data_IF_947649512594
#
_entry.id   IF_947649512594
#
_cell.length_a   1.000
_cell.length_b   1.000
_cell.length_c   1.000
_cell.angle_alpha   90.00
_cell.angle_beta   90.00
_cell.angle_gamma   90.00
#
_symmetry.space_group_name_H-M   'P 1'
#
loop_
_entity.id
_entity.type
_entity.pdbx_description
1 polymer ?
#
# COMPACT_ATOMS: atom_id res chain seq x y z
N UNK A 1 79.85 -26.03 78.58
CA UNK A 1 79.96 -26.73 77.33
C UNK A 1 78.86 -27.78 76.24
N UNK A 2 77.79 -26.64 75.14
CA UNK A 2 78.04 -27.80 74.31
C UNK A 2 76.63 -29.15 74.30
N UNK A 3 75.70 -28.93 75.21
CA UNK A 3 75.04 -29.66 74.66
C UNK A 3 73.14 -29.22 75.16
N UNK A 4 72.65 -28.08 74.84
CA UNK A 4 71.91 -27.09 74.45
C UNK A 4 72.17 -27.34 73.07
N UNK A 5 71.08 -28.12 72.45
CA UNK A 5 70.44 -27.66 70.78
C UNK A 5 69.43 -28.88 70.06
N UNK A 6 70.52 -30.18 70.50
CA UNK A 6 69.59 -31.35 69.90
C UNK A 6 68.28 -31.70 70.44
N UNK A 7 68.00 -31.89 72.00
CA UNK A 7 67.13 -32.41 72.78
C UNK A 7 65.54 -31.53 72.26
N UNK A 8 66.15 -29.98 72.28
CA UNK A 8 64.48 -29.20 71.47
C UNK A 8 64.33 -29.50 70.34
N UNK A 9 64.70 -30.50 69.27
CA UNK A 9 64.39 -30.57 68.20
C UNK A 9 63.34 -31.95 68.34
N UNK A 10 63.28 -33.02 69.31
CA UNK A 10 63.09 -34.24 69.26
C UNK A 10 61.38 -34.19 69.58
N UNK A 11 61.04 -33.35 70.10
CA UNK A 11 59.99 -33.04 71.31
C UNK A 11 59.23 -32.29 70.45
N UNK A 12 60.04 -32.04 70.02
CA UNK A 12 58.84 -30.61 68.56
C UNK A 12 58.44 -31.66 67.41
N UNK A 13 58.94 -32.76 67.49
CA UNK A 13 58.52 -33.89 66.21
C UNK A 13 57.43 -35.13 66.77
N UNK A 14 57.03 -35.10 68.15
CA UNK A 14 56.02 -35.88 68.75
C UNK A 14 54.55 -35.16 68.48
N UNK A 15 55.27 -33.54 69.19
CA UNK A 15 53.65 -32.73 68.73
C UNK A 15 53.39 -32.52 67.83
N UNK A 16 54.02 -32.68 66.34
CA UNK A 16 53.39 -31.92 64.92
C UNK A 16 53.22 -33.57 64.39
N UNK A 17 53.32 -34.80 64.96
CA UNK A 17 53.26 -35.88 63.94
C UNK A 17 52.06 -36.41 64.78
N UNK A 18 51.67 -36.21 65.83
CA UNK A 18 50.36 -36.43 66.57
C UNK A 18 49.38 -35.66 65.92
N UNK A 19 50.01 -33.78 65.52
CA UNK A 19 48.69 -33.27 65.13
C UNK A 19 48.58 -33.27 63.63
N UNK A 20 49.11 -34.23 63.11
CA UNK A 20 49.00 -34.92 61.16
C UNK A 20 48.03 -35.98 61.45
N UNK A 21 47.56 -36.84 62.96
CA UNK A 21 46.61 -37.84 62.36
C UNK A 21 45.67 -37.79 62.80
N UNK A 22 45.24 -36.20 63.33
CA UNK A 22 44.09 -35.55 63.63
C UNK A 22 43.50 -34.80 62.16
N UNK A 23 42.42 -35.72 61.59
CA UNK A 23 41.30 -34.82 60.41
C UNK A 23 41.46 -35.90 59.18
N UNK A 24 41.32 -36.87 59.02
CA UNK A 24 40.79 -37.98 57.91
C UNK A 24 38.85 -37.67 58.13
N UNK A 25 37.63 -37.26 57.66
CA UNK A 25 36.63 -37.40 58.54
C UNK A 25 35.93 -38.74 58.13
N UNK A 26 35.66 -39.43 58.27
CA UNK A 26 34.64 -40.35 58.36
C UNK A 26 33.62 -40.33 58.50
N UNK A 27 33.68 -38.51 58.70
CA UNK A 27 32.01 -38.03 58.27
C UNK A 27 31.78 -38.33 57.40
N UNK A 28 33.02 -37.28 56.17
CA UNK A 28 32.61 -37.33 54.89
C UNK A 28 32.43 -38.86 53.94
N UNK A 29 33.05 -39.71 54.24
CA UNK A 29 32.68 -41.14 53.43
C UNK A 29 31.54 -41.29 53.66
N UNK A 30 30.61 -41.28 54.92
CA UNK A 30 29.02 -41.71 55.04
C UNK A 30 28.47 -40.91 53.99
N UNK A 31 28.39 -39.40 54.69
CA UNK A 31 28.22 -38.62 53.78
C UNK A 31 28.29 -38.69 52.44
N UNK A 32 28.69 -38.53 51.55
CA UNK A 32 29.01 -39.05 50.69
C UNK A 32 28.59 -40.04 49.93
N UNK A 33 28.23 -41.39 50.69
CA UNK A 33 27.77 -42.44 50.26
C UNK A 33 25.91 -42.06 50.60
N UNK A 34 25.78 -41.78 51.12
CA UNK A 34 24.10 -41.19 51.45
C UNK A 34 23.77 -40.16 50.16
N UNK A 35 24.62 -39.44 50.06
CA UNK A 35 24.17 -38.49 48.60
C UNK A 35 24.67 -38.67 47.40
N UNK A 36 25.26 -40.06 47.64
CA UNK A 36 25.50 -40.85 46.43
C UNK A 36 24.32 -41.97 46.08
N UNK A 37 23.90 -42.64 46.99
CA UNK A 37 22.72 -43.37 47.21
C UNK A 37 21.57 -42.39 46.92
N UNK A 38 21.30 -41.14 47.40
CA UNK A 38 20.64 -40.29 47.24
C UNK A 38 19.87 -40.12 45.53
N UNK A 39 21.54 -39.19 45.27
CA UNK A 39 21.44 -38.58 43.76
C UNK A 39 20.90 -40.17 42.86
N UNK A 40 21.39 -41.48 43.31
CA UNK A 40 21.31 -42.90 42.39
C UNK A 40 19.61 -42.66 42.87
N UNK A 41 18.67 -42.46 43.87
CA UNK A 41 17.69 -42.76 44.21
C UNK A 41 16.93 -41.63 43.03
N UNK A 42 17.04 -40.41 43.37
CA UNK A 42 16.59 -39.32 42.45
C UNK A 42 16.53 -39.64 40.99
N UNK A 43 17.72 -39.80 40.72
CA UNK A 43 18.11 -40.54 39.13
C UNK A 43 17.19 -41.21 38.87
N UNK A 44 16.74 -42.83 39.68
CA UNK A 44 15.61 -43.80 39.72
C UNK A 44 14.40 -43.03 39.35
N UNK A 45 13.78 -42.24 40.38
CA UNK A 45 12.74 -41.57 40.47
C UNK A 45 12.21 -40.92 39.73
N UNK A 46 13.85 -40.10 39.23
CA UNK A 46 13.14 -38.64 37.68
C UNK A 46 12.95 -39.77 36.64
N UNK A 47 13.95 -40.69 36.44
CA UNK A 47 13.97 -42.26 35.30
C UNK A 47 12.60 -42.88 35.31
N UNK A 48 11.90 -43.10 36.53
CA UNK A 48 10.80 -43.42 36.29
C UNK A 48 9.36 -42.70 36.13
N UNK A 49 9.61 -41.10 36.48
CA UNK A 49 8.73 -40.05 36.38
C UNK A 49 8.74 -40.26 34.54
N UNK A 50 9.85 -39.87 33.73
CA UNK A 50 9.97 -39.71 32.67
C UNK A 50 9.58 -41.26 32.04
N UNK A 51 10.16 -42.46 32.49
CA UNK A 51 9.20 -43.39 31.82
C UNK A 51 7.89 -43.57 32.05
N UNK A 52 6.91 -43.04 33.14
CA UNK A 52 5.52 -43.12 33.15
C UNK A 52 4.97 -41.68 32.71
N UNK A 53 5.74 -40.80 32.25
CA UNK A 53 5.52 -39.41 31.33
C UNK A 53 5.33 -40.25 29.93
N UNK A 54 6.39 -40.68 29.40
CA UNK A 54 6.41 -40.95 28.28
C UNK A 54 5.62 -42.67 27.97
N UNK A 55 5.26 -43.63 29.04
CA UNK A 55 4.45 -44.62 29.29
C UNK A 55 3.07 -43.84 29.09
N UNK A 56 2.16 -42.65 29.65
CA UNK A 56 1.22 -42.20 29.78
C UNK A 56 0.91 -41.33 28.33
N UNK A 57 2.12 -40.51 27.74
CA UNK A 57 2.02 -40.10 26.45
C UNK A 57 1.83 -41.43 25.21
N UNK A 58 2.57 -42.57 25.14
CA UNK A 58 2.36 -43.26 24.31
C UNK A 58 1.07 -44.22 24.66
N UNK A 59 0.71 -44.61 25.78
CA UNK A 59 -1.02 -44.48 25.63
C UNK A 59 -2.04 -43.90 25.16
N UNK A 60 -1.78 -42.21 25.32
CA UNK A 60 -2.74 -41.21 24.88
C UNK A 60 -2.28 -41.16 23.57
N UNK A 61 -1.43 -41.17 23.03
CA UNK A 61 -0.94 -41.04 21.93
C UNK A 61 -1.55 -42.50 20.91
N UNK A 62 -1.55 -43.49 21.29
CA UNK A 62 -2.34 -45.11 21.23
C UNK A 62 -3.79 -44.86 21.57
N UNK A 63 -4.84 -44.45 22.19
CA UNK A 63 -6.16 -43.46 22.21
C UNK A 63 -6.66 -43.16 21.33
N UNK A 64 -5.22 -41.59 21.45
CA UNK A 64 -6.13 -40.45 20.07
C UNK A 64 -5.72 -41.26 18.79
N UNK A 65 -6.99 -41.24 18.29
CA UNK A 65 -6.92 -41.04 16.79
C UNK A 65 -6.23 -40.41 15.47
N UNK A 66 -4.60 -39.82 15.52
CA UNK A 66 -4.60 -38.78 15.06
C UNK A 66 -4.77 -38.96 14.01
N UNK A 67 -5.03 -40.16 13.16
CA UNK A 67 -5.08 -40.39 11.75
C UNK A 67 -7.17 -39.94 11.60
N UNK A 68 -7.34 -39.81 12.51
CA UNK A 68 -9.30 -39.71 12.37
C UNK A 68 -9.04 -37.97 12.31
N UNK A 69 -8.38 -37.73 13.53
CA UNK A 69 -8.53 -36.23 13.81
C UNK A 69 -8.06 -35.63 12.63
N UNK A 70 -7.15 -35.78 12.13
CA UNK A 70 -6.21 -35.48 10.69
C UNK A 70 -7.56 -35.89 9.46
N UNK A 71 -8.67 -37.04 9.39
CA UNK A 71 -8.91 -37.39 8.45
C UNK A 71 -10.24 -36.14 8.57
N UNK A 72 -10.86 -35.99 9.51
CA UNK A 72 -11.49 -35.06 9.74
C UNK A 72 -11.59 -33.11 9.98
N UNK A 73 -10.09 -33.16 9.70
CA UNK A 73 -9.77 -32.06 9.67
C UNK A 73 -9.53 -31.66 8.28
N UNK A 74 -9.18 -32.62 7.70
CA UNK A 74 -8.70 -32.88 5.82
C UNK A 74 -10.47 -32.35 5.49
N UNK A 75 -11.21 -33.24 6.09
CA UNK A 75 -12.90 -33.12 5.65
C UNK A 75 -13.31 -31.54 5.81
N UNK A 76 -12.99 -31.31 7.15
CA UNK A 76 -13.49 -29.89 7.38
C UNK A 76 -13.18 -29.05 6.27
N UNK A 77 -11.67 -28.88 5.78
CA UNK A 77 -10.79 -28.62 5.30
C UNK A 77 -11.40 -28.05 3.57
N UNK A 78 -11.65 -29.49 2.82
CA UNK A 78 -12.86 -29.85 1.93
C UNK A 78 -13.97 -29.41 2.10
N UNK A 79 -14.60 -29.44 3.26
CA UNK A 79 -16.10 -29.17 2.96
C UNK A 79 -16.46 -27.51 3.04
N UNK A 80 -15.33 -27.02 3.88
CA UNK A 80 -14.82 -25.14 4.00
C UNK A 80 -14.35 -25.17 2.77
N UNK A 81 -13.85 -25.40 1.38
CA UNK A 81 -13.66 -25.85 0.83
C UNK A 81 -14.30 -25.65 -0.59
N UNK A 82 -15.75 -26.35 -0.07
CA UNK A 82 -17.04 -26.59 -1.48
C UNK A 82 -17.65 -25.22 -0.60
N UNK A 83 -17.94 -25.33 0.07
CA UNK A 83 -19.10 -24.00 1.17
C UNK A 83 -18.65 -22.79 0.61
N UNK A 84 -17.53 -22.38 0.85
CA UNK A 84 -16.77 -20.98 1.10
C UNK A 84 -16.84 -20.60 -0.31
N UNK A 85 -16.76 -21.58 -1.58
CA UNK A 85 -16.97 -20.71 -2.87
C UNK A 85 -18.34 -20.80 -3.71
N UNK A 86 -18.97 -21.56 -3.06
CA UNK A 86 -20.58 -21.32 -2.94
C UNK A 86 -21.47 -19.93 -2.22
N UNK A 87 -21.00 -20.12 -1.14
CA UNK A 87 -21.31 -18.67 -0.65
C UNK A 87 -20.73 -17.44 -1.09
N UNK A 88 -19.98 -17.43 -1.76
CA UNK A 88 -19.36 -16.48 -2.47
C UNK A 88 -20.07 -15.80 -3.56
N UNK A 89 -20.21 -17.12 -4.60
CA UNK A 89 -21.09 -17.37 -5.82
C UNK A 89 -22.38 -16.78 -5.38
N UNK A 90 -23.29 -17.36 -4.38
CA UNK A 90 -24.46 -16.85 -4.02
C UNK A 90 -25.00 -15.92 -3.52
N UNK A 91 -24.04 -15.47 -2.40
CA UNK A 91 -24.05 -14.25 -1.26
C UNK A 91 -22.98 -13.12 -1.88
N UNK A 92 -22.11 -12.83 -2.72
CA UNK A 92 -20.78 -12.36 -2.70
C UNK A 92 -19.90 -12.14 -1.11
N UNK A 93 -18.73 -10.95 -1.63
CA UNK A 93 -18.36 -10.69 -0.17
C UNK A 93 -18.45 -9.86 0.90
N UNK A 94 -19.58 -9.15 0.28
CA UNK A 94 -20.05 -7.79 0.94
C UNK A 94 -20.98 -8.23 1.65
N UNK A 95 -21.95 -9.44 1.10
CA UNK A 95 -22.91 -10.18 2.39
C UNK A 95 -22.83 -10.20 3.51
N UNK A 96 -24.33 -9.98 4.89
CA UNK A 96 -24.35 -9.20 5.83
C UNK A 96 -23.85 -10.90 6.13
N UNK A 97 -24.15 -12.28 5.83
CA UNK A 97 -23.52 -13.38 6.40
C UNK A 97 -22.23 -13.61 6.16
N UNK A 98 -21.74 -13.34 4.92
CA UNK A 98 -20.58 -13.88 3.96
C UNK A 98 -19.54 -12.72 5.00
N UNK A 99 -19.64 -11.22 5.28
CA UNK A 99 -18.62 -10.28 5.43
C UNK A 99 -17.79 -10.92 6.75
N UNK A 100 -18.36 -10.94 7.60
CA UNK A 100 -17.71 -11.52 9.06
C UNK A 100 -16.84 -12.26 9.02
N UNK A 101 -17.57 -13.57 7.75
CA UNK A 101 -16.15 -14.88 7.62
C UNK A 101 -15.50 -14.05 6.83
N UNK A 102 -15.55 -13.92 5.56
CA UNK A 102 -14.50 -13.15 4.73
C UNK A 102 -13.63 -12.11 5.20
N UNK A 103 -13.62 -11.55 6.09
CA UNK A 103 -12.78 -10.68 6.86
C UNK A 103 -11.98 -11.48 7.39
N UNK A 104 -12.34 -12.32 8.42
CA UNK A 104 -11.11 -13.62 9.08
C UNK A 104 -10.35 -14.51 7.94
N UNK A 105 -10.91 -14.99 6.81
CA UNK A 105 -11.01 -16.18 6.02
C UNK A 105 -10.93 -15.73 4.74
N UNK A 106 -9.60 -15.04 4.35
CA UNK A 106 -9.39 -14.64 3.06
C UNK A 106 -9.59 -14.99 2.10
N UNK A 107 -10.36 -15.33 0.72
CA UNK A 107 -10.58 -15.88 -0.17
C UNK A 107 -10.21 -15.05 -1.55
N UNK A 108 -9.44 -16.43 -2.71
CA UNK A 108 -9.59 -15.32 -4.08
C UNK A 108 -10.63 -14.22 -4.81
N UNK A 109 -10.43 -13.28 -4.66
CA UNK A 109 -11.30 -12.61 -5.57
C UNK A 109 -11.12 -12.09 -6.90
N UNK A 110 -9.49 -12.10 -7.00
CA UNK A 110 -8.86 -11.94 -8.68
C UNK A 110 -7.57 -12.51 -8.62
N UNK A 111 -7.08 -12.81 -9.63
CA UNK A 111 -5.71 -13.14 -9.60
C UNK A 111 -5.22 -12.31 -10.94
N UNK A 112 -3.88 -11.97 -11.11
CA UNK A 112 -3.41 -10.58 -11.81
C UNK A 112 -1.85 -11.25 -12.12
N UNK A 113 -1.71 -11.03 -13.40
CA UNK A 113 -0.66 -11.58 -14.57
C UNK A 113 0.06 -12.94 -14.37
N UNK A 114 1.12 -13.22 -14.45
CA UNK A 114 1.54 -14.44 -14.96
C UNK A 114 2.11 -14.96 -13.64
N UNK A 115 2.46 -14.33 -12.46
CA UNK A 115 3.00 -14.59 -11.30
C UNK A 115 1.93 -14.84 -10.29
N UNK A 116 0.94 -14.60 -10.98
CA UNK A 116 -0.66 -14.85 -10.19
C UNK A 116 -0.75 -14.27 -9.00
N UNK A 117 -0.56 -12.99 -8.91
CA UNK A 117 -0.65 -12.56 -7.48
C UNK A 117 -2.32 -12.09 -7.02
N UNK A 118 -2.37 -12.44 -6.19
CA UNK A 118 -3.68 -12.17 -5.50
C UNK A 118 -4.14 -10.76 -4.78
N UNK A 119 -5.16 -10.79 -5.34
CA UNK A 119 -6.23 -9.91 -4.75
C UNK A 119 -7.31 -10.58 -4.13
N UNK A 120 -7.40 -10.34 -2.74
CA UNK A 120 -8.37 -11.32 -1.61
C UNK A 120 -10.05 -10.60 -1.35
N UNK A 121 -10.36 -11.26 -0.65
CA UNK A 121 -11.89 -10.80 -0.11
C UNK A 121 -11.56 -9.93 0.87
N UNK A 122 -11.02 -10.11 1.73
CA UNK A 122 -10.05 -9.27 3.48
C UNK A 122 -10.00 -8.19 2.47
N UNK A 123 -9.10 -8.01 1.84
CA UNK A 123 -8.62 -6.38 1.19
C UNK A 123 -9.49 -5.63 0.31
N UNK A 124 -10.88 -6.02 -0.65
CA UNK A 124 -11.89 -5.65 -1.31
C UNK A 124 -12.82 -5.17 -0.15
N UNK A 125 -13.31 -6.56 0.87
CA UNK A 125 -13.48 -5.52 1.78
C UNK A 125 -13.83 -4.70 2.40
N UNK A 126 -12.18 -4.59 2.81
CA UNK A 126 -11.40 -3.57 3.60
C UNK A 126 -11.84 -2.10 2.88
N UNK A 127 -11.53 -2.14 1.52
CA UNK A 127 -11.00 -0.82 0.91
C UNK A 127 -12.84 0.00 1.18
N UNK A 128 -13.71 -1.31 0.15
CA UNK A 128 -15.21 -0.88 0.13
C UNK A 128 -15.64 -0.43 1.26
N UNK A 129 -15.51 -0.63 2.74
CA UNK A 129 -16.26 -0.42 3.88
C UNK A 129 -15.19 0.82 4.09
N UNK A 130 -13.78 1.59 3.90
CA UNK A 130 -13.70 2.29 3.86
C UNK A 130 -14.38 4.12 3.04
N UNK A 131 -14.64 3.34 1.75
CA UNK A 131 -15.53 3.95 0.88
C UNK A 131 -17.07 4.18 1.62
N UNK A 132 -17.39 3.16 1.77
CA UNK A 132 -18.74 2.98 2.38
C UNK A 132 -18.71 4.10 3.25
N UNK A 133 -17.72 4.07 4.72
CA UNK A 133 -17.52 4.90 6.14
C UNK A 133 -17.58 6.36 5.17
N UNK A 134 -16.92 6.55 4.08
CA UNK A 134 -16.35 8.06 4.12
C UNK A 134 -17.81 8.34 3.18
N UNK A 135 -18.86 7.99 2.17
CA UNK A 135 -20.02 8.35 2.18
C UNK A 135 -21.49 7.90 3.22
N UNK A 136 -21.46 7.20 3.81
CA UNK A 136 -21.99 7.18 5.14
C UNK A 136 -22.15 8.21 6.13
N UNK A 137 -20.96 9.04 5.98
CA UNK A 137 -20.94 9.94 7.40
C UNK A 137 -21.37 11.01 7.33
N UNK A 138 -22.20 11.61 8.83
CA UNK A 138 -23.05 12.41 8.66
C UNK A 138 -22.45 14.35 8.52
N UNK A 139 -21.19 14.43 8.00
CA UNK A 139 -20.73 15.74 7.71
C UNK A 139 -20.81 15.32 6.38
N UNK A 140 -21.00 14.70 5.56
CA UNK A 140 -21.38 14.74 4.20
C UNK A 140 -22.80 15.12 4.12
N UNK A 141 -23.44 14.76 4.91
CA UNK A 141 -25.01 15.14 4.32
C UNK A 141 -25.36 16.40 4.74
N UNK A 142 -24.20 17.64 5.18
CA UNK A 142 -24.30 18.91 5.10
C UNK A 142 -24.14 19.48 3.53
N UNK A 143 -22.68 18.30 2.94
CA UNK A 143 -22.59 19.32 1.63
C UNK A 143 -23.71 18.26 0.37
N UNK A 144 -24.86 17.70 0.61
CA UNK A 144 -25.59 16.95 0.18
C UNK A 144 -25.14 15.57 -0.37
N UNK A 145 -24.10 14.94 0.24
CA UNK A 145 -23.32 14.25 -0.42
C UNK A 145 -22.90 12.57 0.28
N UNK A 146 -24.40 12.71 1.31
CA UNK A 146 -24.27 11.41 1.94
C UNK A 146 -25.40 10.25 0.73
N UNK A 147 -25.16 9.44 1.36
CA UNK A 147 -25.54 8.04 0.49
C UNK A 147 -26.09 7.32 1.26
N UNK A 148 -27.50 6.48 1.65
CA UNK A 148 -28.12 5.80 2.26
C UNK A 148 -27.90 4.10 1.29
N UNK A 149 -26.53 3.76 1.73
CA UNK A 149 -26.86 1.73 1.02
C UNK A 149 -28.20 1.61 1.33
N UNK A 150 -28.84 1.33 2.25
CA UNK A 150 -29.59 0.32 2.26
C UNK A 150 -30.53 0.74 1.25
N UNK A 151 -30.87 1.65 0.98
CA UNK A 151 -31.93 2.23 -0.28
C UNK A 151 -31.50 0.99 -1.77
N UNK A 152 -32.15 0.92 -2.71
CA UNK A 152 -32.30 0.11 -3.88
C UNK A 152 -30.89 0.84 -4.86
N UNK A 153 -31.23 1.86 -4.50
CA UNK A 153 -30.19 3.16 -5.85
C UNK A 153 -28.82 3.16 -5.11
N UNK A 154 -28.66 3.36 -3.83
CA UNK A 154 -27.63 3.28 -2.81
C UNK A 154 -26.96 1.68 -2.87
N UNK A 155 -27.50 0.44 -3.02
CA UNK A 155 -27.02 -0.75 -3.36
C UNK A 155 -26.37 -0.57 -4.33
N UNK A 156 -26.87 -0.26 -5.99
CA UNK A 156 -26.36 -0.33 -6.35
C UNK A 156 -25.30 0.59 -6.68
N UNK A 157 -25.26 1.59 -5.65
CA UNK A 157 -23.89 2.89 -6.21
C UNK A 157 -22.93 1.99 -5.32
N UNK A 158 -23.11 1.27 -4.05
CA UNK A 158 -22.28 0.26 -3.93
C UNK A 158 -22.10 -1.01 -4.72
N UNK A 159 -22.06 -1.28 -5.15
CA UNK A 159 -22.07 -2.39 -6.49
C UNK A 159 -21.15 -1.67 -7.39
N UNK A 160 -21.20 -0.18 -7.85
CA UNK A 160 -20.51 0.26 -8.66
C UNK A 160 -19.01 0.41 -8.08
N UNK A 161 -18.85 1.46 -7.17
CA UNK A 161 -18.18 1.35 -5.77
C UNK A 161 -17.29 -0.08 -5.56
N UNK A 162 -17.49 -1.32 -4.92
CA UNK A 162 -17.34 -2.12 -5.26
C UNK A 162 -16.43 -2.65 -6.57
N UNK A 163 -16.49 -2.36 -7.65
CA UNK A 163 -16.37 -3.11 -9.17
C UNK A 163 -15.03 -1.98 -8.91
N UNK A 164 -15.46 -0.54 -9.12
CA UNK A 164 -14.09 0.62 -9.43
C UNK A 164 -12.95 0.30 -8.04
N UNK A 165 -12.99 -0.20 -7.16
CA UNK A 165 -11.98 -0.57 -6.07
C UNK A 165 -11.52 -1.90 -6.93
N UNK A 166 -12.41 -2.74 -6.97
CA UNK A 166 -11.55 -3.85 -7.80
C UNK A 166 -10.89 -3.88 -9.01
N UNK A 167 -11.05 -2.88 -9.67
CA UNK A 167 -10.65 -2.59 -10.99
C UNK A 167 -9.54 -2.28 -10.70
N UNK A 168 -9.59 -0.68 -9.71
CA UNK A 168 -8.14 -0.17 -9.00
C UNK A 168 -7.16 -1.21 -8.34
N UNK A 169 -7.88 -2.05 -7.49
CA UNK A 169 -6.72 -2.82 -7.02
C UNK A 169 -5.74 -3.90 -8.21
N UNK A 170 -6.51 -4.31 -9.04
CA UNK A 170 -6.03 -4.92 -10.18
C UNK A 170 -5.22 -3.80 -11.16
N UNK A 171 -5.80 -2.99 -11.44
CA UNK A 171 -4.23 -1.76 -12.07
C UNK A 171 -3.53 -1.82 -11.32
N UNK A 172 -3.31 -1.28 -9.62
CA UNK A 172 -2.03 -1.17 -8.71
C UNK A 172 -1.54 -2.47 -8.92
N UNK A 173 -1.46 -3.97 -8.65
CA UNK A 173 -0.92 -5.07 -9.02
C UNK A 173 -0.27 -4.57 -10.70
N UNK A 174 -0.75 -4.42 -11.38
CA UNK A 174 -0.43 -4.16 -12.98
C UNK A 174 0.47 -3.32 -13.34
N UNK A 175 0.60 -2.03 -12.52
CA UNK A 175 1.57 -0.80 -12.36
C UNK A 175 2.73 -1.57 -11.71
N UNK A 176 2.86 -2.07 -10.54
CA UNK A 176 3.70 -2.78 -9.62
C UNK A 176 4.46 -3.90 -10.38
N UNK A 177 4.19 -4.93 -11.11
CA UNK A 177 4.56 -5.98 -12.21
C UNK A 177 4.93 -4.88 -13.32
N UNK A 178 4.68 -4.52 -13.86
CA UNK A 178 5.09 -3.40 -15.05
C UNK A 178 6.57 -2.02 -14.36
N UNK A 179 6.44 -2.15 -13.36
CA UNK A 179 7.24 -1.18 -12.49
C UNK A 179 8.40 -2.28 -12.33
N UNK A 180 8.19 -3.07 -11.57
CA UNK A 180 9.08 -4.35 -11.44
C UNK A 180 9.89 -5.05 -12.86
N UNK A 181 9.15 -4.63 -13.84
CA UNK A 181 9.89 -5.56 -14.91
C UNK A 181 10.69 -4.58 -15.84
N UNK A 182 10.17 -2.95 -15.52
CA UNK A 182 11.59 -2.10 -16.02
C UNK A 182 12.61 -1.93 -14.83
N UNK A 183 12.78 -3.08 -13.23
CA UNK A 183 13.57 -2.72 -12.46
C UNK A 183 13.23 -1.48 -11.42
N UNK A 184 12.11 -0.87 -11.27
CA UNK A 184 11.79 -0.38 -10.57
C UNK A 184 11.23 -1.13 -9.36
N UNK A 185 11.58 -0.71 -8.09
CA UNK A 185 11.24 -1.72 -7.08
C UNK A 185 10.92 -0.49 -5.82
N UNK A 186 10.43 -0.30 -5.15
CA UNK A 186 9.88 1.11 -4.23
C UNK A 186 9.85 -0.04 -2.74
N UNK A 187 10.98 0.58 -2.02
CA UNK A 187 10.99 -0.31 -0.82
C UNK A 187 10.01 0.45 0.24
N UNK A 188 9.79 -0.23 1.48
CA UNK A 188 8.81 0.08 2.79
C UNK A 188 9.39 1.62 3.44
N UNK A 189 10.72 1.85 3.15
CA UNK A 189 11.92 3.01 3.75
C UNK A 189 11.35 3.93 2.48
N UNK A 190 11.67 3.44 1.08
CA UNK A 190 11.29 4.78 -0.07
C UNK A 190 9.58 5.57 0.42
N UNK A 191 8.89 4.53 0.75
CA UNK A 191 7.61 4.77 1.17
C UNK A 191 7.53 5.36 1.88
N UNK A 192 7.77 5.69 3.40
CA UNK A 192 7.85 5.80 4.28
C UNK A 192 8.14 7.29 4.09
N UNK A 193 9.53 7.49 4.05
CA UNK A 193 9.92 8.67 3.24
C UNK A 193 9.37 9.61 2.30
N UNK A 194 8.39 9.37 1.74
CA UNK A 194 7.82 9.99 1.09
C UNK A 194 6.28 10.49 1.87
N UNK A 195 5.87 9.34 2.65
CA UNK A 195 4.66 9.38 3.16
C UNK A 195 5.40 10.78 3.77
N UNK A 196 6.14 10.72 4.54
CA UNK A 196 6.91 11.97 5.84
C UNK A 196 7.03 13.51 5.20
N UNK A 197 7.23 13.65 3.85
CA UNK A 197 7.66 14.68 2.78
C UNK A 197 6.12 14.65 2.66
N UNK A 198 4.99 13.92 2.58
CA UNK A 198 3.80 14.75 2.26
C UNK A 198 2.86 14.68 3.85
N UNK A 199 3.40 14.38 4.37
CA UNK A 199 2.65 14.81 5.83
C UNK A 199 3.47 16.33 6.15
N UNK A 200 4.86 16.33 5.76
CA UNK A 200 5.22 17.60 6.05
C UNK A 200 4.73 18.72 5.42
N UNK A 201 3.86 18.61 3.96
CA UNK A 201 3.50 19.28 3.76
C UNK A 201 2.16 19.69 4.12
N UNK A 202 1.22 18.77 4.29
CA UNK A 202 -0.24 18.67 4.71
C UNK A 202 -0.44 18.91 6.02
N UNK A 203 0.83 19.30 7.32
CA UNK A 203 0.35 19.61 8.22
C UNK A 203 0.85 18.86 9.59
N UNK A 204 0.01 18.34 9.91
CA UNK A 204 0.41 17.87 11.25
C UNK A 204 0.22 16.05 11.23
N UNK A 205 0.99 15.25 11.60
CA UNK A 205 0.99 13.69 11.38
C UNK A 205 -0.21 13.11 12.16
N UNK A 206 -0.34 13.99 13.84
CA UNK A 206 -1.89 13.36 14.22
C UNK A 206 -2.96 13.85 13.53
N UNK A 207 -3.00 15.11 12.86
CA UNK A 207 -4.21 15.29 12.48
C UNK A 207 -4.42 14.97 10.84
N UNK A 208 -3.77 14.16 10.44
CA UNK A 208 -3.34 12.91 8.96
C UNK A 208 -4.43 12.10 9.29
N UNK A 209 -3.40 11.21 10.59
CA UNK A 209 -3.63 10.59 11.45
C UNK A 209 -5.20 10.04 11.97
N UNK A 210 -5.96 11.88 12.69
CA UNK A 210 -7.16 10.80 12.91
C UNK A 210 -8.07 11.29 11.99
N UNK A 211 -8.26 12.46 10.54
CA UNK A 211 -8.57 12.28 9.64
C UNK A 211 -9.00 10.55 8.89
N UNK A 212 -7.32 10.23 8.41
CA UNK A 212 -7.82 8.40 7.99
C UNK A 212 -8.62 7.98 8.93
N UNK A 213 -8.76 7.96 9.92
CA UNK A 213 -9.24 7.11 10.96
C UNK A 213 -10.41 7.69 10.94
N UNK A 214 -11.21 8.87 10.86
CA UNK A 214 -12.45 9.57 10.94
C UNK A 214 -13.16 9.01 9.57
N UNK A 215 -12.82 9.48 8.27
CA UNK A 215 -13.16 9.07 7.17
C UNK A 215 -13.28 8.13 6.28
N UNK A 216 -12.39 7.42 6.66
CA UNK A 216 -11.85 5.72 6.06
C UNK A 216 -11.70 4.81 7.04
N UNK A 217 -11.45 4.96 8.17
CA UNK A 217 -11.04 3.76 9.73
C UNK A 217 -9.84 3.29 9.30
N UNK A 218 -8.93 3.95 8.35
CA UNK A 218 -7.51 3.87 8.30
C UNK A 218 -6.74 3.88 9.28
N UNK A 219 -5.33 3.24 9.50
CA UNK A 219 -4.62 3.72 10.05
C UNK A 219 -3.80 4.44 9.71
N UNK A 220 -2.33 5.38 10.11
CA UNK A 220 -1.50 5.89 9.02
C UNK A 220 -0.94 4.65 7.88
N UNK A 221 -0.32 3.83 8.56
CA UNK A 221 0.35 2.67 7.49
C UNK A 221 -0.60 2.35 6.00
N UNK A 222 -1.80 2.55 6.56
CA UNK A 222 -2.42 2.27 5.29
C UNK A 222 -2.42 3.53 4.07
N UNK A 223 -2.19 4.40 4.97
CA UNK A 223 -1.90 5.50 3.92
C UNK A 223 -0.61 5.29 2.67
N UNK A 224 0.25 4.68 3.70
CA UNK A 224 1.77 4.25 3.07
C UNK A 224 1.24 3.35 2.00
N UNK A 225 0.60 2.60 2.12
CA UNK A 225 0.97 0.67 1.58
C UNK A 225 0.11 1.00 0.41
N UNK A 226 -1.24 1.43 0.69
CA UNK A 226 -2.22 1.69 0.01
C UNK A 226 -2.51 3.08 -1.57
N UNK A 227 -1.14 4.05 -0.71
CA UNK A 227 -1.76 5.10 -1.89
C UNK A 227 -0.24 5.64 -2.27
N UNK A 228 0.79 5.67 -1.39
CA UNK A 228 1.98 6.53 -1.60
C UNK A 228 2.54 5.55 -2.48
N UNK A 229 2.63 4.26 -1.95
CA UNK A 229 3.11 3.21 -2.58
C UNK A 229 3.43 2.90 -4.22
N UNK A 230 1.76 3.26 -4.92
CA UNK A 230 1.87 2.63 -5.91
C UNK A 230 1.42 4.77 -7.13
N UNK A 231 1.43 5.35 -6.22
CA UNK A 231 1.95 7.03 -6.57
C UNK A 231 3.50 6.68 -7.32
N UNK A 232 4.06 6.60 -5.92
CA UNK A 232 5.24 6.35 -6.59
C UNK A 232 5.86 5.11 -7.66
N UNK A 233 5.57 4.43 -7.99
CA UNK A 233 5.60 3.56 -8.71
C UNK A 233 4.53 4.31 -9.98
N UNK A 234 3.78 5.13 -10.31
CA UNK A 234 3.44 6.08 -10.87
C UNK A 234 3.97 6.47 -11.72
N UNK A 235 4.48 7.27 -10.81
CA UNK A 235 5.41 8.56 -11.05
C UNK A 235 6.75 8.00 -11.44
N UNK A 236 7.97 6.58 -11.05
CA UNK A 236 8.72 6.54 -11.57
C UNK A 236 8.86 5.28 -13.30
N UNK A 237 7.49 4.69 -13.32
CA UNK A 237 7.11 4.65 -14.33
C UNK A 237 6.84 5.52 -15.86
N UNK A 238 6.22 6.80 -15.35
CA UNK A 238 6.51 8.03 -16.02
C UNK A 238 7.95 8.53 -16.15
N UNK A 239 8.11 8.55 -15.10
CA UNK A 239 10.05 8.96 -15.82
C UNK A 239 10.72 7.63 -16.88
N UNK A 240 10.58 6.07 -16.86
CA UNK A 240 11.04 5.60 -17.66
C UNK A 240 9.92 5.69 -18.82
N UNK A 241 8.89 5.78 -18.93
CA UNK A 241 8.31 6.08 -20.20
C UNK A 241 8.86 7.63 -20.63
N UNK A 242 8.85 8.18 -20.09
CA UNK A 242 9.89 9.51 -20.65
C UNK A 242 11.18 9.17 -21.58
N UNK A 243 11.84 8.08 -20.79
CA UNK A 243 13.07 7.71 -21.30
C UNK A 243 12.81 6.68 -22.44
N UNK A 244 12.15 5.91 -22.54
CA UNK A 244 11.37 4.90 -23.98
C UNK A 244 10.86 6.00 -25.07
N UNK A 245 10.21 7.13 -24.96
CA UNK A 245 9.34 7.82 -25.35
C UNK A 245 10.25 8.76 -26.09
N UNK A 246 11.67 8.48 -26.15
CA UNK A 246 12.10 9.38 -26.45
C UNK A 246 12.67 9.36 -28.35
N UNK A 247 12.25 8.13 -29.04
CA UNK A 247 12.28 7.35 -30.05
C UNK A 247 11.04 7.80 -30.55
N UNK A 248 10.22 7.86 -30.08
CA UNK A 248 8.26 8.12 -30.79
C UNK A 248 8.55 9.48 -31.59
N UNK A 249 7.80 9.15 -32.89
CA UNK A 249 7.72 10.55 -33.51
C UNK A 249 6.85 11.39 -32.96
N UNK A 250 5.91 11.80 -31.85
CA UNK A 250 5.54 12.77 -31.22
C UNK A 250 6.53 13.41 -30.20
N UNK A 251 7.66 12.80 -29.96
CA UNK A 251 8.74 13.77 -29.29
C UNK A 251 9.53 13.96 -30.14
N UNK A 252 10.19 13.40 -30.95
CA UNK A 252 10.83 13.85 -32.35
C UNK A 252 10.59 15.09 -32.66
N UNK A 253 9.00 15.55 -32.62
CA UNK A 253 8.40 16.55 -33.43
C UNK A 253 8.70 17.82 -32.45
N UNK A 254 8.29 17.43 -31.14
CA UNK A 254 8.08 18.40 -29.64
C UNK A 254 10.02 18.33 -29.31
N UNK A 255 10.79 17.44 -30.09
CA UNK A 255 12.28 18.40 -30.23
C UNK A 255 12.35 19.44 -31.10
N UNK A 256 11.63 19.12 -32.34
CA UNK A 256 11.88 20.11 -33.09
C UNK A 256 11.22 21.20 -33.33
N UNK A 257 10.24 21.24 -32.31
CA UNK A 257 9.58 22.41 -31.94
C UNK A 257 10.28 23.17 -30.69
N UNK A 258 11.03 22.48 -30.03
CA UNK A 258 11.93 23.36 -29.03
C UNK A 258 12.92 23.67 -29.89
N UNK A 259 13.91 22.86 -30.49
CA UNK A 259 15.00 23.39 -31.31
C UNK A 259 14.69 25.31 -32.55
N UNK A 260 13.92 24.46 -33.12
CA UNK A 260 12.99 25.69 -33.74
C UNK A 260 13.01 27.36 -32.71
N UNK A 261 12.38 26.90 -31.68
CA UNK A 261 12.08 27.76 -30.84
C UNK A 261 13.28 28.44 -30.06
N UNK A 262 14.16 27.25 -29.61
CA UNK A 262 15.26 28.20 -29.00
C UNK A 262 16.69 28.02 -29.80
N UNK A 263 16.40 27.78 -30.72
CA UNK A 263 17.90 28.12 -31.61
C UNK A 263 17.71 28.85 -32.53
N UNK A 264 16.49 28.67 -33.38
CA UNK A 264 16.35 29.49 -34.66
C UNK A 264 15.50 31.13 -34.49
N UNK A 265 14.91 30.84 -32.82
CA UNK A 265 14.41 32.31 -32.15
C UNK A 265 12.66 32.47 -32.78
N UNK A 266 12.00 31.45 -33.42
CA UNK A 266 10.62 31.87 -33.80
C UNK A 266 9.89 31.87 -32.60
N UNK A 267 8.97 32.98 -33.17
CA UNK A 267 7.57 32.86 -32.38
C UNK A 267 7.03 31.96 -31.78
N UNK A 268 6.91 31.56 -30.40
CA UNK A 268 5.68 30.67 -29.90
C UNK A 268 4.69 30.69 -30.41
N UNK A 269 4.02 32.01 -30.49
CA UNK A 269 2.65 31.22 -31.43
C UNK A 269 2.86 30.54 -32.53
N UNK A 270 4.08 31.03 -33.29
CA UNK A 270 4.20 30.04 -35.02
C UNK A 270 4.73 28.52 -34.52
N UNK A 271 5.18 28.39 -33.38
CA UNK A 271 5.25 26.90 -33.10
C UNK A 271 4.42 26.02 -32.63
N UNK A 272 3.66 27.11 -31.96
CA UNK A 272 1.99 26.35 -31.20
C UNK A 272 1.39 26.09 -32.50
N UNK A 273 1.25 27.18 -33.47
CA UNK A 273 0.65 26.68 -34.65
C UNK A 273 0.41 25.60 -36.09
N UNK A 274 2.53 25.25 -35.68
CA UNK A 274 3.10 24.37 -36.14
C UNK A 274 3.34 22.62 -35.75
N UNK A 275 3.33 23.25 -34.25
CA UNK A 275 3.31 21.99 -33.86
C UNK A 275 2.55 21.35 -32.67
N UNK A 276 1.70 22.37 -32.09
CA UNK A 276 0.85 21.97 -31.18
C UNK A 276 -0.82 21.38 -31.50
N UNK A 277 -1.74 20.68 -30.71
CA UNK A 277 -2.20 20.00 -30.56
C UNK A 277 -3.09 20.13 -29.11
N UNK A 278 -4.90 20.07 -29.45
CA UNK A 278 -5.67 20.25 -28.39
C UNK A 278 -6.26 21.77 -28.20
N UNK A 279 -6.95 21.88 -27.73
CA UNK A 279 -7.83 23.03 -27.12
C UNK A 279 -7.14 24.70 -26.91
N UNK A 280 -5.87 24.40 -25.85
CA UNK A 280 -5.01 25.20 -26.00
C UNK A 280 -4.64 25.82 -27.26
N UNK A 281 -4.15 25.08 -28.55
CA UNK A 281 -3.80 25.62 -29.90
C UNK A 281 -5.11 26.69 -30.11
N UNK A 282 -5.83 26.53 -30.01
CA UNK A 282 -6.90 27.41 -30.76
C UNK A 282 -6.89 29.31 -30.15
N UNK A 283 -6.21 29.14 -29.05
CA UNK A 283 -5.54 30.37 -27.95
C UNK A 283 -4.20 30.41 -28.50
N UNK A 284 -3.33 30.06 -29.59
CA UNK A 284 -1.98 30.59 -29.48
C UNK A 284 -0.94 29.85 -28.50
N UNK A 285 -1.48 28.62 -27.80
CA UNK A 285 -0.96 27.88 -26.50
C UNK A 285 -0.95 28.33 -25.40
N UNK A 286 -2.50 29.67 -25.12
CA UNK A 286 -2.43 30.50 -24.13
C UNK A 286 -3.15 29.70 -22.79
N UNK A 287 -3.05 29.62 -22.24
CA UNK A 287 -4.21 28.23 -20.67
C UNK A 287 -4.30 29.77 -19.90
N UNK A 288 -3.79 30.77 -19.40
CA UNK A 288 -4.37 31.71 -18.46
C UNK A 288 -3.74 31.86 -17.43
N UNK A 289 -4.48 32.34 -16.28
CA UNK A 289 -4.00 32.12 -15.13
C UNK A 289 -4.82 31.28 -14.15
N UNK A 290 -3.84 30.63 -13.63
CA UNK A 290 -3.91 29.28 -12.81
C UNK A 290 -3.10 29.08 -11.05
N UNK A 291 -3.65 28.59 -10.39
CA UNK A 291 -3.27 28.19 -9.25
C UNK A 291 -2.01 27.45 -9.61
N UNK A 292 -1.14 27.17 -9.18
CA UNK A 292 0.23 26.53 -9.07
C UNK A 292 0.06 25.03 -8.94
N UNK A 293 -0.97 24.64 -7.56
CA UNK A 293 -1.63 23.76 -7.60
C UNK A 293 -2.80 23.00 -7.75
N UNK A 294 -2.93 23.77 -9.08
CA UNK A 294 -4.27 23.05 -10.03
C UNK A 294 -3.98 22.94 -11.31
N UNK A 295 -2.52 23.02 -11.84
CA UNK A 295 -1.67 22.73 -13.06
C UNK A 295 -1.45 21.11 -12.74
N UNK A 296 -1.43 20.58 -13.89
CA UNK A 296 -0.05 18.72 -13.43
C UNK A 296 0.51 19.14 -12.87
N UNK A 297 0.43 17.71 -12.06
CA UNK A 297 2.01 18.20 -10.92
C UNK A 297 3.04 18.06 -11.80
N UNK A 298 3.33 17.19 -13.26
CA UNK A 298 4.34 17.43 -13.95
C UNK A 298 5.10 18.49 -14.21
N UNK A 299 4.12 19.35 -14.86
CA UNK A 299 4.68 20.72 -15.32
C UNK A 299 4.39 21.87 -14.12
N UNK A 300 3.70 21.07 -12.94
CA UNK A 300 4.02 22.50 -11.64
C UNK A 300 5.49 22.11 -11.66
N UNK A 301 5.58 20.85 -10.73
CA UNK A 301 6.91 20.56 -10.78
C UNK A 301 8.27 21.43 -11.19
N UNK A 302 8.11 21.21 -12.63
CA UNK A 302 9.06 21.83 -13.82
C UNK A 302 9.15 23.48 -13.35
N UNK A 303 7.89 24.31 -13.67
CA UNK A 303 8.18 25.63 -13.70
C UNK A 303 7.47 26.16 -12.43
N UNK A 304 7.87 25.39 -11.46
CA UNK A 304 8.01 25.98 -10.05
C UNK A 304 9.19 27.21 -9.67
N UNK A 305 9.89 26.89 -10.37
CA UNK A 305 11.23 27.41 -9.70
C UNK A 305 11.28 28.37 -11.21
N UNK A 306 10.66 28.41 -12.29
CA UNK A 306 11.03 29.13 -13.29
C UNK A 306 11.09 30.90 -13.15
N UNK A 307 11.92 31.24 -14.22
CA UNK A 307 11.58 33.01 -14.41
C UNK A 307 10.71 33.54 -15.61
N UNK A 308 10.15 34.08 -15.19
CA UNK A 308 9.57 35.18 -16.10
C UNK A 308 10.17 34.99 -17.47
N UNK A 309 9.58 34.47 -18.83
CA UNK A 309 9.70 33.97 -20.31
C UNK A 309 10.75 32.89 -20.44
N UNK A 310 10.92 32.06 -19.07
CA UNK A 310 11.67 30.87 -19.09
C UNK A 310 10.59 29.52 -19.78
N UNK A 311 11.35 28.94 -20.89
CA UNK A 311 10.69 28.15 -21.44
C UNK A 311 11.14 26.59 -21.31
N UNK A 312 10.49 25.75 -21.20
CA UNK A 312 10.63 24.37 -20.74
C UNK A 312 11.53 23.27 -21.42
N UNK A 313 12.07 22.26 -20.77
CA UNK A 313 12.53 21.42 -21.75
C UNK A 313 11.18 20.63 -22.06
N UNK A 314 10.86 19.09 -22.73
CA UNK A 314 9.93 18.51 -22.96
C UNK A 314 9.20 17.82 -21.86
N UNK A 315 7.91 18.08 -21.33
CA UNK A 315 7.65 17.43 -20.05
C UNK A 315 6.69 16.58 -20.57
N UNK A 316 7.15 14.98 -20.13
CA UNK A 316 5.69 13.90 -20.83
C UNK A 316 4.69 14.16 -19.35
N UNK A 317 3.63 13.98 -19.96
CA UNK A 317 2.39 13.64 -18.98
C UNK A 317 1.79 12.18 -19.41
N UNK A 318 0.48 12.72 -18.54
CA UNK A 318 -1.23 11.49 -18.60
C UNK A 318 -1.14 11.67 -20.15
N UNK A 319 -1.13 12.53 -20.83
CA UNK A 319 -1.98 13.10 -21.91
C UNK A 319 -0.84 13.33 -23.46
N UNK A 320 0.09 13.16 -22.86
CA UNK A 320 1.29 13.53 -24.14
C UNK A 320 2.40 13.99 -23.98
N UNK A 321 2.97 14.96 -24.45
CA UNK A 321 4.42 15.68 -24.31
C UNK A 321 3.94 17.34 -24.17
N UNK A 322 4.53 18.20 -23.52
CA UNK A 322 4.59 19.38 -23.17
C UNK A 322 5.45 20.30 -23.32
N UNK A 323 5.75 21.77 -24.11
CA UNK A 323 6.99 22.06 -23.89
C UNK A 323 6.37 23.95 -23.12
N UNK A 324 6.53 24.34 -22.00
CA UNK A 324 5.81 25.34 -21.39
C UNK A 324 6.47 25.91 -21.32
N UNK A 325 5.85 27.32 -21.13
CA UNK A 325 7.17 28.83 -21.24
C UNK A 325 6.26 29.73 -19.93
N UNK A 326 6.89 30.03 -18.92
CA UNK A 326 6.08 30.73 -17.57
C UNK A 326 6.14 32.21 -18.60
N UNK A 327 4.63 32.79 -18.62
CA UNK A 327 4.66 33.86 -19.12
C UNK A 327 4.53 35.37 -17.76
N UNK A 328 4.02 34.39 -16.81
CA UNK A 328 4.26 35.46 -15.56
C UNK A 328 3.84 34.76 -14.53
N UNK A 329 4.12 35.59 -12.84
CA UNK A 329 3.43 34.61 -11.80
C UNK A 329 3.36 35.81 -10.85
N UNK A 330 1.95 35.33 -10.08
CA UNK A 330 1.85 36.51 -8.98
C UNK A 330 1.92 35.66 -7.54
N UNK A 331 1.47 36.46 -6.35
CA UNK A 331 1.18 35.98 -4.91
C UNK A 331 0.05 36.24 -5.13
N UNK A 332 -0.98 35.43 -5.05
CA UNK A 332 -2.47 36.29 -4.42
C UNK A 332 -2.62 35.80 -2.96
N UNK A 333 -3.67 36.66 -2.36
CA UNK A 333 -4.01 36.46 -0.50
C UNK A 333 -5.53 35.73 -1.12
N UNK A 334 -5.96 34.60 -0.44
CA UNK A 334 -6.80 34.11 -0.49
C UNK A 334 -7.39 33.89 0.71
N UNK A 335 -8.82 34.70 1.21
CA UNK A 335 -9.63 34.26 2.43
C UNK A 335 -10.12 32.96 2.46
N UNK A 336 -9.54 32.47 3.35
CA UNK A 336 -10.03 30.81 3.96
C UNK A 336 -11.64 31.12 4.27
N UNK A 337 -12.64 30.50 2.88
CA UNK A 337 -13.95 30.68 3.03
C UNK A 337 -14.82 29.99 4.31
N UNK A 338 -14.25 28.89 4.29
CA UNK A 338 -14.90 27.74 5.31
C UNK A 338 -14.02 27.33 6.43
N UNK A 339 -14.28 27.28 7.83
CA UNK A 339 -13.44 26.34 8.46
C UNK A 339 -13.06 25.11 7.71
N UNK A 340 -12.75 24.82 7.20
CA UNK A 340 -12.25 23.03 6.44
C UNK A 340 -11.39 22.99 7.62
N UNK A 341 -12.25 21.95 8.48
CA UNK A 341 -11.40 20.99 9.44
C UNK A 341 -10.29 20.06 8.83
N UNK A 342 -10.24 20.24 7.61
CA UNK A 342 -9.48 19.72 6.66
C UNK A 342 -7.45 20.39 6.23
N UNK A 343 -7.97 21.50 6.61
CA UNK A 343 -7.04 22.26 6.59
C UNK A 343 -6.04 23.06 7.34
N UNK A 344 -5.15 23.65 7.42
CA UNK A 344 -4.78 23.99 8.77
C UNK A 344 -4.90 25.12 8.81
N UNK A 345 -5.70 26.18 7.82
CA UNK A 345 -6.71 27.33 7.86
C UNK A 345 -7.59 27.65 8.01
N UNK A 346 -8.33 28.54 9.22
CA UNK A 346 -9.33 28.82 9.91
C UNK A 346 -10.19 29.64 8.83
N UNK A 347 -11.44 29.54 8.94
CA UNK A 347 -12.16 31.16 8.61
C UNK A 347 -11.57 31.84 8.89
N UNK A 348 -11.10 32.38 8.25
CA UNK A 348 -10.45 34.20 7.72
C UNK A 348 -9.36 34.20 7.65
N UNK A 349 -8.69 32.94 7.22
CA UNK A 349 -7.29 33.26 7.67
C UNK A 349 -6.61 33.47 6.15
N UNK A 350 -5.60 34.14 5.93
CA UNK A 350 -4.69 34.90 4.92
C UNK A 350 -4.10 33.40 4.42
N UNK A 351 -4.60 32.53 3.10
CA UNK A 351 -4.21 31.96 2.48
C UNK A 351 -2.90 32.67 1.09
N UNK A 352 -1.73 32.79 1.63
CA UNK A 352 -0.78 32.91 0.17
C UNK A 352 -0.93 31.75 -0.75
N UNK A 353 -1.08 31.93 -1.89
CA UNK A 353 -1.48 31.08 -3.61
C UNK A 353 -0.37 31.63 -4.75
N UNK A 354 0.69 31.17 -4.73
CA UNK A 354 1.27 31.47 -6.22
C UNK A 354 0.26 30.77 -7.39
N UNK A 355 0.23 32.14 -7.93
CA UNK A 355 -1.03 31.69 -9.57
C UNK A 355 0.26 31.88 -10.44
N UNK A 356 0.42 31.32 -11.25
CA UNK A 356 0.99 31.15 -12.65
C UNK A 356 0.16 31.40 -13.79
N UNK A 357 0.90 32.22 -14.94
CA UNK A 357 0.51 32.72 -16.53
C UNK A 357 0.93 31.93 -17.04
N UNK A 358 0.88 30.82 -17.90
CA UNK A 358 1.80 29.69 -18.83
C UNK A 358 0.94 29.59 -20.18
N UNK A 359 1.51 29.82 -21.28
CA UNK A 359 1.18 28.90 -22.49
C UNK A 359 2.10 28.10 -22.16
N UNK A 360 1.60 26.81 -23.49
CA UNK A 360 2.53 25.42 -23.72
C UNK A 360 2.34 25.20 -25.40
N UNK A 361 2.91 24.40 -25.69
CA UNK A 361 2.91 23.47 -27.20
C UNK A 361 2.55 22.40 -26.49
N UNK A 362 1.59 21.67 -27.09
CA UNK A 362 1.11 20.03 -26.69
C UNK A 362 1.49 19.23 -27.41
N UNK A 363 1.66 17.94 -27.69
CA UNK A 363 1.55 17.30 -28.93
C UNK A 363 0.75 15.72 -28.23
N UNK A 364 -0.06 15.28 -28.65
CA UNK A 364 -0.80 14.25 -28.42
C UNK A 364 0.18 12.87 -28.68
N UNK A 365 1.06 11.82 -27.68
CA UNK A 365 1.18 11.14 -28.30
C UNK A 365 0.98 9.49 -27.63
N UNK A 366 1.37 8.45 -28.00
CA UNK A 366 1.40 7.35 -26.99
C UNK A 366 1.23 7.19 -25.58
N UNK A 367 0.40 8.29 -24.84
CA UNK A 367 0.64 8.94 -23.12
C UNK A 367 1.20 8.24 -22.30
N UNK A 368 1.84 8.11 -21.76
CA UNK A 368 2.02 7.42 -19.99
C UNK A 368 0.51 6.54 -19.90
N UNK A 369 -1.24 7.34 -19.96
CA UNK A 369 -2.07 6.06 -19.56
C UNK A 369 -2.47 5.53 -20.76
N UNK A 370 -2.30 5.60 -22.30
CA UNK A 370 -1.97 4.76 -22.89
C UNK A 370 -1.16 3.52 -23.02
N UNK A 371 0.25 3.64 -22.83
CA UNK A 371 1.08 3.03 -22.57
C UNK A 371 0.48 1.75 -21.24
N UNK A 372 0.32 2.45 -20.29
CA UNK A 372 -0.75 1.45 -19.24
C UNK A 372 -1.66 0.73 -19.54
N UNK A 373 -2.29 1.67 -20.64
CA UNK A 373 -3.89 0.88 -20.87
C UNK A 373 -3.55 -0.33 -21.79
N UNK A 374 -2.58 -0.19 -22.86
CA UNK A 374 -1.76 -1.49 -23.66
C UNK A 374 -1.21 -2.56 -22.80
N UNK A 375 -0.70 -2.04 -21.65
CA UNK A 375 -0.04 -3.29 -20.31
C UNK A 375 -1.19 -3.90 -19.93
N UNK A 376 -2.02 -3.11 -19.45
CA UNK A 376 -3.36 -3.86 -18.87
C UNK A 376 -4.22 -4.86 -20.15
N UNK A 377 -3.94 -4.15 -21.57
CA UNK A 377 -5.36 -5.40 -22.44
C UNK A 377 -4.30 -6.70 -22.65
N UNK A 378 -2.78 -6.43 -22.39
CA UNK A 378 -1.58 -7.53 -22.74
C UNK A 378 -1.82 -8.24 -21.32
N UNK A 379 -2.28 -8.20 -19.94
CA UNK A 379 -1.75 -8.66 -18.71
C UNK A 379 -3.22 -9.79 -18.87
N UNK A 380 -2.91 -10.99 -18.39
CA UNK A 380 -3.73 -12.03 -17.72
C UNK A 380 -4.63 -11.59 -16.76
N UNK A 381 -5.68 -11.48 -16.65
CA UNK A 381 -6.48 -11.33 -15.02
C UNK A 381 -7.35 -12.19 -15.30
N UNK A 382 -7.99 -13.26 -13.85
CA UNK A 382 -8.87 -13.91 -14.00
C UNK A 382 -10.00 -13.52 -12.73
N UNK A 383 -10.65 -12.71 -12.73
CA UNK A 383 -11.65 -12.46 -11.98
C UNK A 383 -12.86 -13.76 -11.05
N UNK A 384 -12.72 -14.06 -9.92
CA UNK A 384 -13.99 -15.23 -9.17
C UNK A 384 -14.58 -14.39 -8.61
N UNK A 385 -15.33 -13.88 -9.13
CA UNK A 385 -16.96 -12.98 -8.94
C UNK A 385 -17.40 -13.07 -9.66
N UNK A 386 -19.01 -13.58 -9.38
CA UNK A 386 -19.69 -14.03 -10.42
C UNK A 386 -20.35 -12.07 -11.11
N UNK A 387 -20.12 -11.20 -10.33
CA UNK A 387 -20.69 -10.33 -10.79
C UNK A 387 -19.85 -9.24 -11.68
N UNK A 388 -18.66 -9.47 -11.84
CA UNK A 388 -17.76 -8.52 -12.62
C UNK A 388 -17.13 -9.58 -13.74
N UNK A 389 -16.25 -9.31 -14.43
CA UNK A 389 -15.24 -10.12 -15.59
C UNK A 389 -14.51 -8.56 -16.24
N UNK A 390 -13.36 -9.52 -15.95
CA UNK A 390 -11.91 -8.58 -16.77
C UNK A 390 -12.59 -8.26 -18.46
N UNK A 391 -12.65 -7.05 -19.06
CA UNK A 391 -12.73 -7.06 -20.00
C UNK A 391 -11.45 -6.63 -20.42
N UNK A 392 -11.10 -7.54 -21.41
CA UNK A 392 -9.53 -7.76 -21.72
C UNK A 392 -9.58 -6.15 -22.86
N UNK A 393 -11.02 -6.10 -23.79
CA UNK A 393 -10.11 -4.81 -24.89
C UNK A 393 -10.30 -3.67 -24.10
N UNK A 394 -11.01 -3.41 -23.04
CA UNK A 394 -10.47 -1.93 -22.48
C UNK A 394 -9.71 -2.26 -21.14
N UNK A 395 -9.12 -3.60 -20.47
CA UNK A 395 -8.59 -3.12 -19.57
C UNK A 395 -9.15 -2.97 -18.26
N UNK A 396 -10.13 -3.35 -17.89
CA UNK A 396 -10.65 -2.92 -17.12
C UNK A 396 -11.86 -3.82 -16.64
N UNK A 397 -12.16 -3.71 -15.37
CA UNK A 397 -13.71 -4.94 -14.91
C UNK A 397 -14.88 -4.14 -15.14
N UNK A 398 -15.66 -4.98 -15.66
CA UNK A 398 -16.68 -4.48 -15.92
C UNK A 398 -18.06 -5.69 -15.48
N UNK A 399 -18.97 -4.87 -14.76
CA UNK A 399 -20.19 -6.25 -14.91
C UNK A 399 -20.32 -6.69 -15.74
N UNK A 400 -20.40 -8.39 -14.94
CA UNK A 400 -20.77 -9.66 -16.26
C UNK A 400 -22.50 -9.18 -16.69
N UNK A 401 -23.00 -8.79 -15.82
CA UNK A 401 -24.47 -8.66 -16.57
C UNK A 401 -24.60 -7.57 -17.43
N UNK A 402 -25.30 -7.61 -18.27
CA UNK A 402 -25.99 -5.94 -19.09
C UNK A 402 -27.04 -5.18 -18.60
N UNK A 403 -27.82 -6.06 -17.72
CA UNK A 403 -28.88 -5.19 -16.66
C UNK A 403 -28.47 -3.92 -15.97
N UNK A 404 -26.87 -4.35 -15.20
CA UNK A 404 -26.18 -3.65 -14.39
C UNK A 404 -24.84 -3.00 -15.07
N UNK A 405 -24.56 -3.17 -16.44
CA UNK A 405 -23.70 -2.41 -17.03
C UNK A 405 -24.50 -0.87 -17.52
N UNK A 406 -26.19 -1.12 -17.74
CA UNK A 406 -26.57 -0.43 -18.40
C UNK A 406 -27.33 0.72 -17.01
N UNK A 407 -27.26 0.34 -16.11
CA UNK A 407 -27.60 0.80 -14.91
C UNK A 407 -26.70 1.54 -14.35
N UNK A 408 -25.28 1.10 -14.33
CA UNK A 408 -24.14 2.01 -14.03
C UNK A 408 -23.88 3.13 -14.87
N UNK A 409 -24.34 2.92 -16.04
CA UNK A 409 -24.43 4.22 -17.29
C UNK A 409 -25.49 4.91 -16.99
N UNK A 410 -26.51 4.32 -16.73
CA UNK A 410 -27.92 5.10 -15.70
C UNK A 410 -27.32 6.34 -14.64
N UNK A 411 -27.36 5.83 -13.73
CA UNK A 411 -26.04 6.41 -12.61
C UNK A 411 -25.51 7.10 -13.24
N UNK A 412 -24.44 7.06 -13.74
CA UNK A 412 -23.72 8.36 -14.10
C UNK A 412 -23.83 9.38 -14.76
N UNK A 413 -25.19 9.20 -16.00
CA UNK A 413 -25.58 10.17 -16.57
C UNK A 413 -26.70 11.08 -15.80
N UNK A 414 -27.40 10.53 -14.98
CA UNK A 414 -28.19 11.40 -13.80
C UNK A 414 -27.09 11.79 -12.76
N UNK A 415 -25.97 11.77 -12.58
CA UNK A 415 -25.23 11.99 -11.47
C UNK A 415 -24.23 13.09 -11.83
N UNK A 416 -24.66 14.07 -13.10
CA UNK A 416 -23.56 15.06 -13.45
C UNK A 416 -23.42 16.23 -12.30
N UNK A 417 -22.42 15.91 -11.35
CA UNK A 417 -22.37 16.98 -10.01
C UNK A 417 -22.50 16.07 -8.91
N UNK A 418 -22.71 14.99 -9.07
CA UNK A 418 -23.15 13.83 -7.73
C UNK A 418 -21.32 13.37 -7.21
N UNK A 419 -20.53 13.61 -6.60
CA UNK A 419 -18.82 13.21 -6.30
C UNK A 419 -19.61 11.60 -5.47
N UNK A 420 -20.35 11.13 -5.69
CA UNK A 420 -20.50 9.91 -4.92
C UNK A 420 -20.09 9.10 -6.24
N UNK A 421 -20.45 9.16 -7.46
CA UNK A 421 -20.45 8.93 -8.56
C UNK A 421 -19.03 9.31 -9.61
N UNK A 422 -18.36 9.95 -9.28
CA UNK A 422 -17.29 10.67 -9.91
C UNK A 422 -15.77 9.85 -9.52
#
# INVERSE_FOLDING_TARGET
MGKKKDKKKKDAKEEIVELRKAKEPKKDKQKQDRLTQKKKQEKREESEKIKNKASVLREFARKFHFKKVLILLIAILVTISIIVPIGIYFYGPLGKITRPIFKKIPYPVAFVGEERELISTRELIQNVDAVRKFYEDQDLASKGLRVDFNTKDGKMRLKVKEREILDKQVEDRIIEQLANKHGINITIEDAQEELDRAVAIAGSKKAVELRLASLYGWKFDDLRDKVIVYQMYTKRLLEKYAEISKEQSEYLEMEKAKTELTEDGSNFSDIVEKYSEGESKKSSGELGWFPLDKISTEVAMEIGEYQKGQISGIIPSRLGFHIVQLQDYREIEEIAKNDDEFDDFKKGDIIKRREVKIRQIFKRGISFVKWIEEEKQKTKVSVWMKDYQWDKASGHIRFADEEARLMEKRIKNRSKGDPSIK
#
